data_IF_027451239959
#
_entry.id   IF_027451239959
#
_cell.length_a   1.000
_cell.length_b   1.000
_cell.length_c   1.000
_cell.angle_alpha   90.00
_cell.angle_beta   90.00
_cell.angle_gamma   90.00
#
_symmetry.space_group_name_H-M   'P 1'
#
loop_
_entity.id
_entity.type
_entity.pdbx_description
1 polymer ?
#
# COMPACT_ATOMS: atom_id res chain seq x y z
N UNK A 1 -93.56 -18.09 87.50
CA UNK A 1 -93.90 -16.36 86.54
C UNK A 1 -92.65 -15.81 86.55
N UNK A 2 -92.61 -16.48 84.89
CA UNK A 2 -92.52 -15.66 83.84
C UNK A 2 -92.43 -13.80 83.66
N UNK A 3 -91.61 -12.98 82.75
CA UNK A 3 -91.23 -13.85 81.34
C UNK A 3 -91.00 -12.78 81.01
N UNK A 4 -89.63 -12.82 79.90
CA UNK A 4 -88.60 -11.79 79.44
C UNK A 4 -88.94 -11.83 78.04
N UNK A 5 -89.11 -10.47 77.25
CA UNK A 5 -89.56 -9.86 75.90
C UNK A 5 -88.99 -10.69 74.79
N UNK A 6 -89.09 -11.20 73.80
CA UNK A 6 -88.61 -11.77 72.79
C UNK A 6 -88.70 -10.13 71.27
N UNK A 7 -87.54 -9.51 70.55
CA UNK A 7 -87.82 -8.63 69.74
C UNK A 7 -88.41 -9.03 68.28
N UNK A 8 -88.84 -7.65 68.02
CA UNK A 8 -89.72 -7.40 66.66
C UNK A 8 -88.56 -8.00 65.48
N UNK A 9 -88.91 -9.15 64.59
CA UNK A 9 -88.64 -9.51 63.30
C UNK A 9 -89.35 -8.59 62.43
N UNK A 10 -88.34 -8.34 61.19
CA UNK A 10 -88.55 -7.30 60.31
C UNK A 10 -89.21 -8.20 58.87
N UNK A 11 -89.95 -7.48 58.56
CA UNK A 11 -90.83 -8.25 57.20
C UNK A 11 -90.13 -8.09 55.73
N UNK A 12 -89.25 -8.93 55.42
CA UNK A 12 -89.15 -8.93 53.59
C UNK A 12 -89.98 -8.39 52.94
N UNK A 13 -90.21 -7.76 51.79
CA UNK A 13 -90.64 -7.29 50.77
C UNK A 13 -90.36 -8.63 49.58
N UNK A 14 -91.32 -9.06 48.28
CA UNK A 14 -91.42 -9.37 47.77
C UNK A 14 -90.45 -9.84 46.32
N UNK A 15 -89.82 -10.49 45.55
CA UNK A 15 -88.80 -10.15 44.77
C UNK A 15 -89.21 -9.90 43.53
N UNK A 16 -88.85 -9.18 42.34
CA UNK A 16 -88.96 -8.40 41.29
C UNK A 16 -87.99 -9.63 40.45
N UNK A 17 -88.87 -10.22 39.79
CA UNK A 17 -88.09 -11.27 38.81
C UNK A 17 -87.73 -10.98 37.71
N UNK A 18 -87.27 -9.75 37.51
CA UNK A 18 -86.58 -9.32 36.63
C UNK A 18 -84.84 -9.07 36.68
N UNK A 19 -84.43 -9.93 37.58
CA UNK A 19 -82.86 -9.40 38.56
C UNK A 19 -82.47 -10.89 38.77
N UNK A 20 -83.18 -12.12 38.82
CA UNK A 20 -82.70 -13.18 39.38
C UNK A 20 -81.05 -13.83 38.25
N UNK A 21 -80.61 -14.41 38.98
CA UNK A 21 -78.71 -15.00 38.74
C UNK A 21 -79.12 -16.25 37.50
N UNK A 22 -78.59 -16.14 36.36
CA UNK A 22 -79.08 -17.37 35.97
C UNK A 22 -79.54 -19.19 36.64
N UNK A 23 -78.46 -18.84 37.80
CA UNK A 23 -78.14 -20.53 38.82
C UNK A 23 -79.11 -19.90 39.84
N UNK A 24 -80.09 -20.42 40.07
CA UNK A 24 -80.97 -20.01 41.69
C UNK A 24 -79.50 -20.34 43.10
N UNK A 25 -79.62 -19.36 44.06
CA UNK A 25 -78.75 -19.29 45.18
C UNK A 25 -78.87 -20.76 46.12
N UNK A 26 -80.04 -21.41 45.63
CA UNK A 26 -80.23 -23.02 46.15
C UNK A 26 -79.58 -24.13 46.22
N UNK A 27 -79.10 -24.16 44.77
CA UNK A 27 -78.00 -25.09 44.53
C UNK A 27 -76.67 -24.87 44.86
N UNK A 28 -75.90 -23.42 44.43
CA UNK A 28 -74.95 -23.01 44.87
C UNK A 28 -74.60 -21.93 45.50
N UNK A 29 -74.04 -21.78 46.34
CA UNK A 29 -73.27 -20.22 47.00
C UNK A 29 -73.07 -19.51 46.16
N UNK A 30 -73.28 -18.12 45.71
CA UNK A 30 -72.87 -17.30 45.29
C UNK A 30 -71.21 -17.04 45.88
N UNK A 31 -70.61 -17.36 46.59
CA UNK A 31 -69.19 -17.02 46.78
C UNK A 31 -68.44 -18.09 46.31
N UNK A 32 -69.20 -19.39 46.33
CA UNK A 32 -68.90 -20.49 45.32
C UNK A 32 -68.56 -20.41 43.97
N UNK A 33 -69.87 -19.82 43.30
CA UNK A 33 -70.14 -19.25 42.03
C UNK A 33 -68.54 -18.75 41.46
N UNK A 34 -68.12 -17.52 42.04
CA UNK A 34 -67.46 -16.93 42.24
C UNK A 34 -66.03 -17.54 42.01
N UNK A 35 -65.86 -18.09 42.73
CA UNK A 35 -64.39 -19.02 43.14
C UNK A 35 -64.71 -20.27 41.53
N UNK A 36 -65.42 -20.87 41.72
CA UNK A 36 -65.35 -21.76 40.15
C UNK A 36 -65.03 -20.87 38.99
N UNK A 37 -65.81 -19.75 38.50
CA UNK A 37 -65.22 -18.89 37.05
C UNK A 37 -64.07 -18.30 37.59
N UNK A 38 -63.67 -17.81 38.70
CA UNK A 38 -61.76 -17.30 38.71
C UNK A 38 -61.10 -18.52 38.49
N UNK A 39 -61.37 -19.73 39.08
CA UNK A 39 -60.75 -21.03 39.20
C UNK A 39 -60.59 -21.40 37.45
N UNK A 40 -61.72 -21.43 36.61
CA UNK A 40 -61.71 -21.37 35.33
C UNK A 40 -60.78 -20.87 34.66
N UNK A 41 -60.85 -19.37 34.86
CA UNK A 41 -60.07 -18.53 34.04
C UNK A 41 -58.76 -18.90 34.45
N UNK A 42 -58.50 -18.45 35.76
CA UNK A 42 -56.97 -18.92 35.91
C UNK A 42 -56.18 -20.40 35.61
N UNK A 43 -56.99 -20.91 35.32
CA UNK A 43 -56.55 -22.15 34.35
C UNK A 43 -56.78 -21.97 32.90
N UNK A 44 -57.26 -21.38 32.43
CA UNK A 44 -57.62 -20.70 30.84
C UNK A 44 -56.31 -19.71 30.48
N UNK A 45 -55.75 -19.11 31.52
CA UNK A 45 -55.06 -17.90 31.72
C UNK A 45 -53.31 -18.98 31.55
N UNK A 46 -53.31 -19.85 32.87
CA UNK A 46 -52.37 -21.09 32.63
C UNK A 46 -52.16 -21.67 31.54
N UNK A 47 -52.81 -21.99 30.90
CA UNK A 47 -52.94 -22.91 29.63
C UNK A 47 -52.34 -21.97 28.28
N UNK A 48 -52.54 -20.66 28.33
CA UNK A 48 -52.47 -19.72 27.66
C UNK A 48 -50.91 -19.22 27.53
N UNK A 49 -50.31 -19.49 28.66
CA UNK A 49 -49.47 -18.97 28.82
C UNK A 49 -48.26 -19.97 28.36
N UNK A 50 -48.63 -21.15 28.72
CA UNK A 50 -47.79 -22.40 28.67
C UNK A 50 -47.35 -22.31 26.82
N UNK A 51 -49.21 -22.57 26.26
CA UNK A 51 -49.14 -22.24 24.61
C UNK A 51 -48.16 -21.15 24.21
N UNK A 52 -48.09 -19.96 24.87
CA UNK A 52 -47.04 -18.87 24.57
C UNK A 52 -45.64 -19.64 24.06
N UNK A 53 -45.61 -20.19 26.16
CA UNK A 53 -43.91 -20.19 25.82
C UNK A 53 -43.27 -21.55 24.99
N UNK A 54 -44.36 -22.53 24.17
CA UNK A 54 -44.49 -23.43 23.67
C UNK A 54 -44.07 -22.39 22.50
N UNK A 55 -44.62 -21.87 21.91
CA UNK A 55 -45.00 -20.47 20.59
C UNK A 55 -43.51 -19.99 20.79
N UNK A 56 -42.90 -19.88 21.66
CA UNK A 56 -41.51 -19.00 21.71
C UNK A 56 -40.63 -19.91 21.26
N UNK A 57 -40.16 -21.34 21.49
CA UNK A 57 -39.49 -22.16 20.87
C UNK A 57 -39.91 -23.05 19.34
N UNK A 58 -40.98 -22.83 18.98
CA UNK A 58 -42.12 -23.55 17.79
C UNK A 58 -42.10 -22.53 16.83
N UNK A 59 -42.50 -22.58 15.80
CA UNK A 59 -42.83 -21.41 14.43
C UNK A 59 -44.47 -21.46 13.96
N UNK A 60 -45.38 -21.89 15.12
CA UNK A 60 -46.45 -21.84 14.87
C UNK A 60 -47.18 -20.73 15.63
N UNK A 61 -47.97 -19.69 14.99
CA UNK A 61 -47.82 -18.54 15.57
C UNK A 61 -49.43 -17.93 15.24
N UNK A 62 -49.67 -18.09 13.76
CA UNK A 62 -51.20 -17.27 13.76
C UNK A 62 -52.09 -18.11 14.05
N UNK A 63 -51.95 -19.61 14.08
CA UNK A 63 -53.63 -20.73 13.93
C UNK A 63 -53.65 -20.65 15.64
N UNK A 64 -52.67 -20.15 16.78
CA UNK A 64 -52.97 -20.03 18.53
C UNK A 64 -53.88 -18.70 18.93
N UNK A 65 -53.50 -17.79 18.37
CA UNK A 65 -53.64 -16.33 18.45
C UNK A 65 -55.39 -16.45 18.51
N UNK A 66 -55.90 -16.77 16.76
CA UNK A 66 -57.74 -16.46 16.56
C UNK A 66 -58.32 -17.99 17.29
N UNK A 67 -57.61 -18.99 17.98
CA UNK A 67 -57.54 -19.71 19.35
C UNK A 67 -58.16 -19.30 20.74
N UNK A 68 -56.91 -18.08 20.90
CA UNK A 68 -57.30 -17.66 21.93
C UNK A 68 -58.03 -16.84 22.06
N UNK A 69 -58.34 -15.23 21.32
CA UNK A 69 -59.11 -14.57 20.75
C UNK A 69 -60.86 -15.00 21.05
N UNK A 70 -61.25 -16.37 20.46
CA UNK A 70 -62.07 -17.69 20.49
C UNK A 70 -62.78 -17.66 21.82
N UNK A 71 -61.41 -18.38 22.67
CA UNK A 71 -61.67 -18.76 24.15
C UNK A 71 -62.10 -17.55 25.03
N UNK A 72 -61.65 -16.36 24.95
CA UNK A 72 -61.45 -15.41 25.78
C UNK A 72 -62.55 -14.49 25.62
N UNK A 73 -63.52 -14.63 24.27
CA UNK A 73 -64.63 -14.64 23.88
C UNK A 73 -65.66 -15.27 24.51
N UNK A 74 -65.87 -16.10 24.19
CA UNK A 74 -66.45 -17.21 24.59
C UNK A 74 -66.64 -17.06 26.31
N UNK A 75 -65.69 -17.13 27.26
CA UNK A 75 -65.57 -16.69 28.50
C UNK A 75 -65.70 -15.39 28.86
N UNK A 76 -65.87 -14.77 28.21
CA UNK A 76 -66.78 -13.47 28.69
C UNK A 76 -68.28 -13.17 28.60
N UNK A 77 -68.43 -13.94 27.58
CA UNK A 77 -70.03 -14.32 26.66
C UNK A 77 -70.84 -15.06 28.10
N UNK A 78 -70.24 -16.12 28.38
CA UNK A 78 -70.11 -17.07 29.43
C UNK A 78 -70.53 -16.38 30.68
N UNK A 79 -69.70 -15.54 31.32
CA UNK A 79 -69.85 -14.63 32.49
C UNK A 79 -70.96 -13.36 32.48
N UNK A 80 -71.08 -13.04 31.18
CA UNK A 80 -72.26 -11.98 30.62
C UNK A 80 -73.77 -13.02 30.89
N UNK A 81 -73.70 -13.95 30.44
CA UNK A 81 -74.97 -14.86 30.95
C UNK A 81 -75.23 -15.60 32.23
N UNK A 82 -74.46 -15.04 33.59
CA UNK A 82 -74.19 -16.11 34.32
C UNK A 82 -74.73 -15.25 35.53
N UNK A 83 -75.10 -13.61 34.75
CA UNK A 83 -75.44 -12.65 35.86
C UNK A 83 -75.00 -12.83 37.10
N UNK A 84 -74.34 -13.16 37.76
CA UNK A 84 -73.36 -13.20 39.32
C UNK A 84 -73.49 -12.15 40.18
N UNK A 85 -74.33 -11.80 41.20
CA UNK A 85 -74.21 -11.24 41.89
C UNK A 85 -73.16 -10.24 42.74
N UNK A 86 -72.85 -9.31 42.27
CA UNK A 86 -71.78 -8.09 42.55
C UNK A 86 -70.90 -8.45 41.37
N UNK A 87 -70.94 -9.31 39.99
CA UNK A 87 -70.25 -9.26 38.57
C UNK A 87 -70.91 -9.13 38.02
N UNK A 88 -72.23 -8.10 37.91
CA UNK A 88 -73.05 -7.66 37.03
C UNK A 88 -72.15 -6.43 36.19
N UNK A 89 -71.70 -6.80 35.14
CA UNK A 89 -70.93 -5.75 34.12
C UNK A 89 -71.83 -5.06 33.50
N UNK A 90 -72.07 -3.98 32.98
CA UNK A 90 -73.03 -3.93 32.07
C UNK A 90 -72.17 -4.09 30.92
N UNK A 91 -73.19 -4.10 29.53
CA UNK A 91 -72.69 -4.38 28.28
C UNK A 91 -70.97 -3.73 28.21
N UNK A 92 -71.71 -2.62 28.24
CA UNK A 92 -70.34 -1.68 27.80
C UNK A 92 -68.49 -2.22 28.70
N UNK A 93 -68.71 -2.39 29.80
CA UNK A 93 -67.74 -3.32 30.28
C UNK A 93 -67.33 -4.34 30.18
N UNK A 94 -68.29 -5.59 29.36
CA UNK A 94 -68.14 -6.36 28.88
C UNK A 94 -67.03 -6.25 27.34
N UNK A 95 -67.53 -5.61 26.40
CA UNK A 95 -66.87 -5.17 24.94
C UNK A 95 -65.73 -4.66 25.52
N UNK A 96 -65.70 -3.82 26.72
CA UNK A 96 -63.91 -3.39 26.91
C UNK A 96 -63.20 -4.27 27.50
N UNK A 97 -63.68 -5.01 28.20
CA UNK A 97 -62.43 -6.27 28.73
C UNK A 97 -62.54 -7.17 27.56
N UNK A 98 -63.57 -7.57 26.60
CA UNK A 98 -63.21 -8.55 25.41
C UNK A 98 -62.14 -7.60 24.55
N UNK A 99 -62.22 -6.00 24.27
CA UNK A 99 -61.40 -5.60 23.42
C UNK A 99 -60.21 -5.34 24.30
N UNK A 100 -59.67 -5.40 25.52
CA UNK A 100 -58.70 -5.61 26.48
C UNK A 100 -57.72 -6.72 26.60
N UNK A 101 -58.65 -7.91 26.49
CA UNK A 101 -58.31 -9.07 26.00
C UNK A 101 -57.68 -9.57 24.71
N UNK A 102 -58.42 -9.14 23.62
CA UNK A 102 -57.96 -9.20 22.25
C UNK A 102 -56.28 -8.23 21.53
N UNK A 103 -56.66 -7.70 22.55
CA UNK A 103 -55.04 -6.70 22.55
C UNK A 103 -53.99 -7.33 22.85
N UNK A 104 -54.90 -8.02 24.32
CA UNK A 104 -53.11 -8.63 25.42
C UNK A 104 -53.31 -9.94 24.26
N UNK A 105 -53.82 -10.70 23.55
CA UNK A 105 -53.85 -11.96 22.76
C UNK A 105 -52.35 -11.28 21.53
N UNK A 106 -52.44 -9.95 20.63
CA UNK A 106 -52.42 -9.67 19.86
C UNK A 106 -51.38 -9.62 20.11
N UNK A 107 -50.95 -8.41 21.20
CA UNK A 107 -49.61 -8.29 21.58
C UNK A 107 -48.82 -9.68 22.37
N UNK A 108 -49.00 -10.16 22.88
CA UNK A 108 -48.74 -11.67 23.54
C UNK A 108 -47.89 -12.64 22.30
N UNK A 109 -48.85 -12.76 21.58
CA UNK A 109 -48.50 -13.80 20.32
C UNK A 109 -47.55 -12.72 18.84
N UNK A 110 -48.33 -11.95 18.64
CA UNK A 110 -47.66 -10.83 17.46
C UNK A 110 -47.95 -10.38 16.44
N UNK A 111 -49.27 -10.59 16.31
CA UNK A 111 -50.28 -10.48 15.65
C UNK A 111 -50.55 -8.91 15.07
N UNK A 112 -50.49 -8.24 15.66
CA UNK A 112 -50.59 -6.76 16.03
C UNK A 112 -49.84 -5.97 15.40
N UNK A 113 -49.60 -5.52 14.31
CA UNK A 113 -48.42 -4.63 13.10
C UNK A 113 -48.61 -2.85 13.78
N UNK A 114 -48.73 -2.65 14.64
CA UNK A 114 -49.12 -0.77 14.48
C UNK A 114 -47.70 -0.19 14.35
N UNK A 115 -47.43 0.99 13.26
CA UNK A 115 -46.86 0.91 12.15
C UNK A 115 -44.73 1.32 12.92
N UNK A 116 -44.59 0.86 12.06
CA UNK A 116 -42.98 0.80 11.82
C UNK A 116 -42.32 0.04 13.22
N UNK A 117 -42.95 -0.16 14.16
CA UNK A 117 -42.19 -0.90 15.12
C UNK A 117 -43.44 -2.11 15.41
N UNK A 118 -43.11 -3.60 15.02
CA UNK A 118 -43.81 -4.48 15.46
C UNK A 118 -43.57 -4.61 17.31
N UNK A 119 -43.97 -4.30 18.06
CA UNK A 119 -44.07 -4.49 19.26
C UNK A 119 -44.14 -5.63 19.60
N UNK A 120 -44.16 -6.70 19.49
CA UNK A 120 -44.54 -8.05 20.34
C UNK A 120 -43.42 -8.62 21.56
N UNK A 121 -44.22 -9.04 22.96
CA UNK A 121 -43.62 -9.68 22.99
C UNK A 121 -43.03 -10.97 22.98
N UNK A 122 -43.08 -11.70 22.21
CA UNK A 122 -43.18 -12.88 21.33
C UNK A 122 -41.67 -12.47 20.48
N UNK A 123 -41.94 -11.93 19.62
CA UNK A 123 -40.37 -11.12 19.17
C UNK A 123 -39.01 -10.88 20.34
N UNK A 124 -39.38 -9.86 21.36
CA UNK A 124 -38.37 -9.74 21.96
C UNK A 124 -38.00 -10.54 22.78
N UNK A 125 -38.95 -11.93 23.20
CA UNK A 125 -38.77 -13.04 24.23
C UNK A 125 -38.05 -13.73 23.28
N UNK A 126 -38.47 -14.32 22.20
CA UNK A 126 -37.65 -15.06 21.21
C UNK A 126 -35.90 -14.62 21.02
N UNK A 127 -35.88 -13.42 20.91
CA UNK A 127 -34.37 -12.60 20.70
C UNK A 127 -33.74 -13.27 22.36
N UNK A 128 -34.49 -13.53 23.34
CA UNK A 128 -33.66 -13.93 24.65
C UNK A 128 -33.41 -14.91 25.10
N UNK A 129 -34.34 -15.65 24.28
CA UNK A 129 -34.44 -17.38 24.34
C UNK A 129 -33.43 -17.91 23.64
N UNK A 130 -33.59 -17.27 22.21
CA UNK A 130 -32.56 -18.07 20.84
C UNK A 130 -31.09 -17.79 21.55
N UNK A 131 -30.49 -17.15 22.54
CA UNK A 131 -28.95 -17.70 22.97
C UNK A 131 -28.27 -18.48 22.76
N UNK A 132 -27.80 -18.77 22.08
CA UNK A 132 -27.06 -20.22 22.05
C UNK A 132 -25.77 -20.01 22.81
N UNK A 133 -25.75 -21.17 23.69
CA UNK A 133 -24.31 -21.57 24.18
C UNK A 133 -23.36 -21.75 23.27
N UNK A 134 -22.08 -20.76 23.13
CA UNK A 134 -21.03 -20.81 22.80
C UNK A 134 -20.44 -22.21 23.78
N UNK A 135 -19.28 -23.06 23.16
CA UNK A 135 -18.40 -23.98 23.39
C UNK A 135 -18.10 -23.42 24.60
N UNK A 136 -17.74 -22.28 24.73
CA UNK A 136 -16.91 -20.99 25.83
C UNK A 136 -17.63 -21.15 27.01
N UNK A 137 -19.37 -21.15 26.98
CA UNK A 137 -20.38 -20.60 27.65
C UNK A 137 -20.65 -19.32 27.98
N UNK A 138 -20.37 -18.66 26.63
CA UNK A 138 -20.94 -17.10 26.93
C UNK A 138 -22.39 -17.82 25.73
N UNK A 139 -23.16 -17.01 26.26
CA UNK A 139 -24.41 -16.79 25.60
C UNK A 139 -24.14 -15.70 24.53
N UNK A 140 -24.15 -15.83 23.43
CA UNK A 140 -23.89 -15.25 22.15
C UNK A 140 -25.28 -14.89 21.35
N UNK A 141 -25.51 -14.11 21.03
CA UNK A 141 -26.43 -13.26 20.08
C UNK A 141 -26.42 -13.36 18.30
N UNK A 142 -26.97 -14.09 17.51
CA UNK A 142 -26.82 -14.59 16.18
C UNK A 142 -26.46 -13.18 15.27
N UNK A 143 -27.19 -12.41 15.55
CA UNK A 143 -27.52 -11.23 15.12
C UNK A 143 -26.38 -10.33 15.26
N UNK A 144 -25.81 -10.27 16.04
CA UNK A 144 -24.25 -9.57 16.01
C UNK A 144 -23.16 -10.29 15.34
N UNK A 145 -23.26 -11.03 14.73
CA UNK A 145 -22.32 -11.96 13.56
C UNK A 145 -22.57 -11.65 12.51
N UNK A 146 -23.95 -11.22 12.13
CA UNK A 146 -24.03 -10.88 10.67
C UNK A 146 -23.93 -9.32 10.60
N UNK A 147 -24.30 -8.50 11.70
CA UNK A 147 -24.28 -6.98 11.91
C UNK A 147 -22.65 -6.52 11.47
N UNK A 148 -22.52 -6.23 10.53
CA UNK A 148 -20.54 -6.61 10.35
C UNK A 148 -19.57 -5.58 11.66
N UNK A 149 -19.14 -6.10 12.22
CA UNK A 149 -17.85 -5.53 12.67
C UNK A 149 -16.86 -5.64 11.68
N UNK A 150 -16.82 -4.42 11.28
CA UNK A 150 -15.21 -3.98 10.71
C UNK A 150 -13.94 -4.91 10.42
N UNK A 151 -14.17 -5.50 11.82
CA UNK A 151 -12.77 -6.03 12.31
C UNK A 151 -13.01 -8.26 11.58
N UNK A 152 -13.77 -8.21 11.37
CA UNK A 152 -14.58 -9.45 10.62
C UNK A 152 -14.05 -9.15 8.88
N UNK A 153 -13.27 -8.27 8.80
CA UNK A 153 -12.82 -8.19 7.27
C UNK A 153 -10.89 -9.11 7.37
N UNK A 154 -11.10 -10.45 7.48
CA UNK A 154 -10.09 -11.38 7.87
C UNK A 154 -8.41 -9.88 7.18
N UNK A 155 -7.85 -9.94 8.52
CA UNK A 155 -6.85 -9.51 8.74
C UNK A 155 -5.86 -9.91 7.27
N UNK A 156 -6.04 -9.22 5.97
CA UNK A 156 -4.68 -9.57 5.06
C UNK A 156 -3.61 -8.89 5.25
N UNK A 157 -2.52 -9.40 6.42
CA UNK A 157 -1.56 -8.59 6.52
C UNK A 157 -0.46 -9.04 5.18
N UNK A 158 -0.72 -8.31 4.61
CA UNK A 158 0.12 -8.37 3.07
C UNK A 158 1.51 -7.91 3.79
N UNK A 159 2.65 -8.75 4.03
CA UNK A 159 3.96 -8.74 4.19
C UNK A 159 4.53 -8.82 2.79
N UNK A 160 4.95 -7.12 2.66
CA UNK A 160 5.57 -6.63 1.63
C UNK A 160 6.94 -6.92 2.05
N UNK A 161 7.92 -8.02 1.14
CA UNK A 161 9.52 -7.41 1.09
C UNK A 161 9.54 -6.17 0.49
N UNK A 162 10.79 -5.28 1.05
CA UNK A 162 11.33 -4.41 0.89
C UNK A 162 11.29 -4.41 -0.74
N UNK A 163 11.17 -2.99 -1.23
CA UNK A 163 11.13 -2.93 -3.06
C UNK A 163 12.53 -2.88 -3.37
N UNK A 164 12.80 -3.64 -4.17
CA UNK A 164 14.07 -3.63 -5.18
C UNK A 164 14.59 -2.85 -5.91
N UNK A 165 15.24 -2.04 -6.09
CA UNK A 165 15.42 -0.50 -6.62
C UNK A 165 17.02 -0.59 -7.35
N UNK A 166 16.17 -0.15 -8.61
CA UNK A 166 17.92 -0.28 -9.50
C UNK A 166 17.63 1.20 -10.30
N UNK A 167 18.95 2.19 -9.88
CA UNK A 167 19.29 2.88 -10.93
C UNK A 167 20.54 3.32 -11.83
N UNK A 168 20.12 3.90 -12.93
CA UNK A 168 21.77 3.91 -14.02
C UNK A 168 22.26 5.28 -13.66
N UNK A 169 23.21 5.25 -13.80
CA UNK A 169 24.33 6.79 -13.59
C UNK A 169 23.84 7.29 -12.53
N UNK A 170 23.58 7.25 -11.49
CA UNK A 170 23.04 8.09 -10.06
C UNK A 170 23.67 9.26 -9.93
N UNK A 171 24.70 9.54 -10.42
CA UNK A 171 25.86 10.24 -10.09
C UNK A 171 25.48 11.76 -11.61
N UNK A 172 24.74 11.10 -12.37
CA UNK A 172 24.12 11.90 -13.88
C UNK A 172 25.70 12.57 -14.60
N UNK A 173 26.33 11.35 -14.46
CA UNK A 173 28.14 12.03 -14.76
C UNK A 173 28.11 11.67 -16.93
N UNK A 174 29.00 12.17 -17.22
CA UNK A 174 28.89 11.98 -18.78
C UNK A 174 29.54 11.18 -19.11
N UNK A 175 29.49 9.95 -19.63
CA UNK A 175 30.59 8.95 -20.65
C UNK A 175 30.88 8.96 -21.93
N UNK A 176 31.95 8.87 -21.87
CA UNK A 176 32.67 8.65 -23.59
C UNK A 176 33.59 7.89 -23.76
N UNK A 177 33.75 7.41 -25.02
CA UNK A 177 34.65 5.88 -25.30
C UNK A 177 35.56 6.79 -25.43
N UNK A 178 36.96 5.95 -24.49
CA UNK A 178 37.99 6.30 -24.93
C UNK A 178 38.66 5.76 -26.18
N UNK A 179 39.63 6.39 -27.38
CA UNK A 179 39.90 5.79 -28.25
C UNK A 179 40.98 4.70 -28.11
N UNK A 180 41.69 4.85 -27.29
CA UNK A 180 42.28 3.49 -26.79
C UNK A 180 42.06 2.47 -26.14
N UNK A 181 40.98 2.31 -25.49
CA UNK A 181 40.14 0.99 -24.90
C UNK A 181 39.13 1.07 -25.46
N UNK A 182 38.62 1.41 -26.28
CA UNK A 182 36.86 1.49 -26.94
C UNK A 182 36.05 0.78 -26.10
N UNK A 183 36.13 1.26 -24.26
CA UNK A 183 35.06 0.88 -23.91
C UNK A 183 35.40 1.29 -22.22
N UNK A 184 33.88 2.27 -21.88
CA UNK A 184 33.35 2.80 -20.93
C UNK A 184 32.51 2.51 -20.15
N UNK A 185 32.80 1.78 -18.83
CA UNK A 185 32.03 1.70 -17.62
C UNK A 185 31.12 2.59 -17.31
N UNK A 186 29.61 2.33 -16.92
CA UNK A 186 28.90 3.30 -16.63
C UNK A 186 27.98 2.39 -15.35
N UNK A 187 28.02 3.50 -14.04
CA UNK A 187 27.30 2.77 -12.85
C UNK A 187 26.19 2.66 -13.08
N UNK A 188 25.76 1.01 -11.76
CA UNK A 188 24.58 0.86 -12.09
C UNK A 188 24.11 0.82 -10.47
N UNK A 189 23.65 1.80 -9.86
CA UNK A 189 23.43 1.75 -8.53
C UNK A 189 22.03 0.83 -7.95
N UNK A 190 22.37 -0.40 -7.19
CA UNK A 190 21.54 -1.15 -6.86
C UNK A 190 20.80 -1.13 -5.61
N UNK A 191 19.69 -1.01 -4.59
CA UNK A 191 19.01 -1.13 -3.10
C UNK A 191 18.22 -2.01 -3.21
N UNK A 192 18.66 -3.28 -2.31
CA UNK A 192 18.11 -3.87 -1.68
C UNK A 192 17.70 -5.61 -2.87
N UNK A 193 18.70 -5.67 -3.59
CA UNK A 193 18.78 -6.49 -4.54
C UNK A 193 20.28 -7.04 -5.22
N UNK A 194 20.35 -8.45 -5.41
CA UNK A 194 21.35 -8.70 -5.82
C UNK A 194 21.70 -9.43 -7.23
N UNK A 195 22.05 -8.99 -8.47
CA UNK A 195 21.69 -9.17 -9.82
C UNK A 195 22.26 -10.44 -10.09
N UNK A 196 21.33 -11.33 -10.92
CA UNK A 196 21.33 -12.57 -11.63
C UNK A 196 21.59 -12.20 -12.82
N UNK A 197 21.17 -11.56 -13.26
CA UNK A 197 21.47 -10.54 -15.14
C UNK A 197 20.76 -9.14 -14.85
N UNK A 198 21.69 -8.59 -15.93
CA UNK A 198 21.35 -7.39 -16.52
C UNK A 198 20.56 -7.20 -17.87
N UNK A 199 19.55 -6.74 -18.15
CA UNK A 199 19.58 -6.38 -19.58
C UNK A 199 18.89 -5.10 -20.16
N UNK A 200 20.05 -4.33 -20.99
CA UNK A 200 20.02 -3.44 -21.25
C UNK A 200 19.96 -3.52 -22.60
N UNK A 201 18.97 -2.31 -23.24
CA UNK A 201 19.24 -1.74 -24.57
C UNK A 201 19.97 -0.99 -25.30
N UNK A 202 20.57 -0.81 -26.19
CA UNK A 202 21.18 0.25 -26.83
C UNK A 202 20.95 0.88 -27.90
N UNK A 203 20.54 1.81 -28.24
CA UNK A 203 19.68 2.62 -29.50
C UNK A 203 21.32 3.07 -30.07
N UNK A 204 21.84 3.16 -30.88
CA UNK A 204 22.69 3.65 -31.85
C UNK A 204 22.86 4.68 -32.27
N UNK A 205 23.88 5.87 -31.91
CA UNK A 205 23.24 7.66 -32.71
C UNK A 205 22.98 7.11 -33.83
N UNK A 206 22.35 7.99 -34.57
CA UNK A 206 21.65 8.16 -35.67
C UNK A 206 20.78 7.28 -36.49
N UNK A 207 20.74 6.15 -36.22
CA UNK A 207 19.84 4.81 -36.18
C UNK A 207 19.07 4.18 -35.29
N UNK A 208 17.59 4.51 -35.67
CA UNK A 208 16.43 3.39 -34.52
C UNK A 208 16.70 2.08 -34.37
N UNK A 209 17.96 1.83 -34.35
CA UNK A 209 17.99 0.25 -34.25
C UNK A 209 18.29 0.55 -32.67
N UNK A 210 17.51 -0.59 -32.12
CA UNK A 210 17.52 -1.15 -31.00
C UNK A 210 18.28 -2.35 -30.48
N UNK A 211 19.24 -2.41 -30.21
CA UNK A 211 19.88 -3.93 -29.73
C UNK A 211 20.11 -4.06 -28.01
N UNK A 212 18.91 -4.94 -28.18
CA UNK A 212 19.16 -5.63 -26.61
C UNK A 212 20.38 -6.97 -26.59
N UNK A 213 20.88 -6.45 -25.04
CA UNK A 213 22.43 -7.30 -24.46
C UNK A 213 21.97 -7.11 -22.95
N UNK A 214 22.19 -9.11 -22.70
CA UNK A 214 21.93 -9.43 -21.58
C UNK A 214 23.22 -10.06 -21.07
N UNK A 215 23.54 -9.72 -20.10
CA UNK A 215 24.74 -9.33 -18.99
C UNK A 215 24.21 -10.54 -17.84
N UNK A 216 25.07 -11.16 -17.68
CA UNK A 216 25.23 -12.53 -16.74
C UNK A 216 25.83 -11.92 -15.75
N UNK A 217 25.55 -12.51 -14.45
CA UNK A 217 26.52 -12.33 -13.32
C UNK A 217 28.32 -12.49 -13.21
N UNK A 218 28.47 -13.56 -13.89
CA UNK A 218 29.42 -14.23 -14.07
C UNK A 218 30.35 -12.72 -14.80
N UNK A 219 29.57 -12.39 -16.22
CA UNK A 219 29.94 -11.05 -16.47
C UNK A 219 30.29 -9.86 -15.94
N UNK A 220 29.36 -9.19 -15.54
CA UNK A 220 28.96 -7.84 -14.31
C UNK A 220 30.48 -8.83 -13.00
N UNK A 221 30.96 -9.60 -12.82
CA UNK A 221 31.81 -9.67 -11.89
C UNK A 221 33.02 -9.49 -12.65
N UNK A 222 33.20 -10.30 -13.53
CA UNK A 222 34.34 -10.06 -14.41
C UNK A 222 34.90 -8.44 -14.95
N UNK A 223 33.55 -7.72 -15.21
CA UNK A 223 33.89 -6.56 -15.60
C UNK A 223 34.02 -5.72 -14.29
N UNK A 224 33.45 -5.82 -13.33
CA UNK A 224 34.36 -5.73 -11.85
C UNK A 224 35.46 -5.34 -11.60
N UNK A 225 35.91 -6.63 -11.77
CA UNK A 225 37.43 -6.97 -11.35
C UNK A 225 38.12 -6.02 -12.27
N UNK A 226 37.79 -5.99 -14.01
CA UNK A 226 38.64 -5.44 -14.97
C UNK A 226 38.66 -4.23 -14.75
N UNK A 227 37.62 -3.74 -14.33
CA UNK A 227 37.78 -2.13 -13.59
C UNK A 227 38.55 -1.95 -12.24
N UNK A 228 38.25 -2.79 -11.08
CA UNK A 228 38.99 -2.72 -10.44
C UNK A 228 40.88 -2.94 -10.39
N UNK A 229 41.51 -3.60 -11.46
CA UNK A 229 42.69 -3.51 -11.65
C UNK A 229 42.70 -2.71 -12.56
N UNK A 230 41.98 -2.02 -13.48
CA UNK A 230 42.22 -0.49 -14.27
C UNK A 230 42.85 0.93 -12.71
N UNK A 231 41.98 0.57 -12.77
CA UNK A 231 41.79 1.63 -11.41
C UNK A 231 43.34 1.51 -10.26
N UNK A 232 43.71 0.29 -9.95
CA UNK A 232 44.77 -0.14 -9.06
C UNK A 232 46.49 0.72 -10.08
N UNK A 233 46.31 0.20 -11.27
CA UNK A 233 47.24 0.50 -12.07
C UNK A 233 47.57 2.24 -11.91
N UNK A 234 46.28 2.75 -11.96
CA UNK A 234 46.10 4.32 -12.17
C UNK A 234 46.52 4.75 -10.43
N UNK A 235 46.47 4.49 -9.94
CA UNK A 235 46.69 4.17 -8.41
C UNK A 235 48.10 4.41 -8.18
N UNK A 236 48.78 2.97 -8.31
CA UNK A 236 50.38 3.05 -8.42
C UNK A 236 51.29 3.58 -9.16
N UNK A 237 50.62 3.90 -10.26
CA UNK A 237 51.00 5.02 -11.67
C UNK A 237 51.29 6.70 -10.50
N UNK A 238 50.49 7.15 -9.80
CA UNK A 238 50.37 8.14 -8.99
C UNK A 238 51.26 8.29 -7.16
N UNK A 239 51.14 6.95 -7.36
CA UNK A 239 52.52 6.76 -5.96
C UNK A 239 53.99 6.98 -6.51
N UNK A 240 54.53 7.15 -7.30
CA UNK A 240 55.89 7.23 -7.20
C UNK A 240 56.42 8.83 -7.22
N UNK A 241 55.32 9.77 -6.89
CA UNK A 241 55.89 10.86 -6.22
C UNK A 241 55.83 10.90 -4.47
N UNK A 242 55.52 10.17 -3.90
CA UNK A 242 55.62 10.48 -2.24
C UNK A 242 56.05 8.85 -1.84
N UNK A 243 57.27 9.14 -1.91
CA UNK A 243 58.29 8.13 -1.00
C UNK A 243 58.38 8.23 0.10
N UNK A 244 58.70 7.20 1.23
CA UNK A 244 58.31 7.46 2.99
C UNK A 244 56.66 7.31 3.42
N UNK A 245 56.68 6.16 3.86
CA UNK A 245 56.87 5.99 4.87
C UNK A 245 55.82 3.91 5.19
N UNK A 246 57.00 3.63 5.83
CA UNK A 246 57.13 2.03 5.75
C UNK A 246 56.53 1.84 7.01
N UNK A 247 55.13 1.43 7.32
CA UNK A 247 55.02 1.16 8.33
C UNK A 247 54.43 -0.54 8.54
N UNK A 248 54.43 -1.65 9.46
CA UNK A 248 54.79 -2.51 9.53
C UNK A 248 53.54 -3.08 9.93
N UNK A 249 52.73 -4.69 9.65
CA UNK A 249 51.62 -5.28 9.64
C UNK A 249 51.61 -6.15 10.93
N UNK A 250 50.68 -5.63 12.10
CA UNK A 250 50.77 -6.66 13.15
C UNK A 250 49.46 -6.27 13.96
N UNK A 251 48.33 -7.15 14.09
CA UNK A 251 47.88 -7.17 14.87
C UNK A 251 46.81 -6.41 15.30
N UNK A 252 44.97 -6.93 15.54
CA UNK A 252 43.99 -6.75 15.95
C UNK A 252 43.22 -5.97 16.83
N UNK A 253 41.73 -5.55 15.93
CA UNK A 253 40.59 -5.05 16.74
C UNK A 253 40.53 -4.21 17.22
N UNK A 254 39.43 -3.08 16.50
CA UNK A 254 37.95 -2.25 17.31
C UNK A 254 38.40 -0.55 17.48
N UNK A 255 37.59 -0.15 16.70
CA UNK A 255 37.01 1.40 16.53
C UNK A 255 37.49 2.71 17.25
N UNK A 256 37.00 2.96 16.37
CA UNK A 256 36.76 4.70 15.97
C UNK A 256 38.19 5.84 15.84
N UNK A 257 38.48 6.34 14.90
CA UNK A 257 38.11 7.94 14.61
C UNK A 257 39.06 8.38 13.72
N UNK A 258 37.83 9.10 13.26
CA UNK A 258 38.15 10.90 12.02
C UNK A 258 40.12 11.13 11.80
N UNK A 259 39.70 11.43 10.63
CA UNK A 259 40.57 12.24 9.98
C UNK A 259 41.08 11.70 8.28
N UNK A 260 41.69 12.34 7.12
CA UNK A 260 41.55 13.91 7.00
C UNK A 260 41.32 14.30 5.64
N UNK A 261 40.97 14.78 5.01
CA UNK A 261 41.06 15.39 3.51
C UNK A 261 42.32 16.03 3.23
N UNK A 262 42.72 15.40 1.65
CA UNK A 262 42.51 15.88 0.84
C UNK A 262 43.41 15.38 -0.61
N UNK A 263 42.79 15.34 -1.47
CA UNK A 263 43.65 14.58 -2.72
C UNK A 263 42.17 14.95 -4.12
N UNK A 264 42.75 15.85 -5.10
CA UNK A 264 42.06 15.40 -6.07
C UNK A 264 42.17 14.56 -7.11
N UNK A 265 41.35 13.91 -7.67
CA UNK A 265 41.36 12.35 -8.37
C UNK A 265 39.93 11.51 -8.80
N UNK A 266 39.43 11.84 -9.56
CA UNK A 266 38.09 10.94 -9.77
C UNK A 266 37.97 9.61 -9.63
N UNK A 267 37.87 9.58 -8.36
CA UNK A 267 37.49 7.97 -7.61
C UNK A 267 35.86 8.17 -6.79
N UNK A 268 35.31 6.89 -7.25
CA UNK A 268 33.78 6.75 -6.63
C UNK A 268 33.91 7.05 -4.90
N UNK A 269 34.84 8.07 -4.62
CA UNK A 269 34.43 9.35 -3.28
C UNK A 269 33.17 9.89 -3.48
N UNK A 270 32.41 10.19 -2.42
CA UNK A 270 31.78 9.39 -1.32
C UNK A 270 30.19 9.64 -1.20
N UNK A 271 29.69 8.63 -1.91
CA UNK A 271 28.66 7.87 -1.70
C UNK A 271 28.73 7.07 -0.46
N UNK A 272 28.44 7.59 0.39
CA UNK A 272 28.52 6.31 1.80
C UNK A 272 27.21 5.74 1.64
N UNK A 273 27.71 4.46 0.85
CA UNK A 273 26.47 3.38 0.45
C UNK A 273 26.08 3.00 1.82
N UNK A 274 24.56 2.98 1.62
CA UNK A 274 23.91 2.55 2.93
C UNK A 274 24.30 0.68 2.64
N UNK A 275 24.04 0.32 3.88
CA UNK A 275 24.23 -1.31 3.67
C UNK A 275 23.23 -1.88 2.86
N UNK A 276 22.58 -1.59 2.54
CA UNK A 276 21.46 -2.06 1.07
C UNK A 276 21.84 -1.99 0.11
N UNK A 277 22.45 -0.79 0.05
CA UNK A 277 22.71 -0.30 -1.86
C UNK A 277 24.33 -1.09 -2.26
N UNK A 278 24.54 -0.93 -3.45
CA UNK A 278 25.57 -2.05 -4.04
C UNK A 278 25.51 -1.28 -5.36
N UNK A 279 27.10 -1.37 -5.65
CA UNK A 279 27.47 -0.21 -7.26
C UNK A 279 27.57 -1.82 -8.03
N UNK A 280 27.41 -1.82 -9.41
CA UNK A 280 27.71 -2.69 -10.86
C UNK A 280 27.62 -1.74 -11.63
N UNK A 281 28.48 -2.10 -12.42
CA UNK A 281 29.60 -1.34 -13.91
C UNK A 281 29.01 -2.40 -15.12
N UNK A 282 28.32 -1.77 -16.34
CA UNK A 282 28.05 -1.74 -17.23
C UNK A 282 29.20 -1.34 -18.46
N UNK A 283 29.98 -2.44 -19.32
CA UNK A 283 30.59 -2.53 -19.88
C UNK A 283 30.05 -2.28 -21.94
N UNK A 284 29.94 -0.87 -22.02
CA UNK A 284 29.91 -0.49 -23.30
C UNK A 284 30.84 -0.21 -24.19
N UNK A 285 31.28 -0.75 -25.69
CA UNK A 285 31.90 -0.81 -26.17
C UNK A 285 31.38 0.31 -27.92
N UNK A 286 30.11 0.56 -27.93
CA UNK A 286 29.72 0.92 -28.89
C UNK A 286 29.17 2.31 -28.71
N UNK A 287 29.29 3.82 -28.99
CA UNK A 287 28.45 5.06 -28.79
C UNK A 287 27.11 4.97 -29.45
N UNK A 288 26.12 5.17 -28.46
CA UNK A 288 24.69 5.27 -28.11
C UNK A 288 23.98 5.74 -27.13
N UNK A 289 22.54 5.78 -26.94
CA UNK A 289 22.19 5.86 -25.54
C UNK A 289 22.20 4.47 -25.13
N UNK A 290 22.08 4.33 -23.89
CA UNK A 290 22.17 3.09 -23.22
C UNK A 290 20.87 3.14 -22.12
N UNK A 291 20.05 2.27 -21.63
CA UNK A 291 18.39 2.65 -21.16
C UNK A 291 18.01 0.33 -20.34
N UNK A 292 18.56 0.89 -19.47
CA UNK A 292 18.08 -0.04 -18.45
C UNK A 292 16.57 -0.21 -18.35
N UNK A 293 16.55 -1.93 -19.15
CA UNK A 293 15.46 -2.61 -19.34
C UNK A 293 14.99 -3.83 -18.48
N UNK A 294 15.95 -4.33 -17.70
CA UNK A 294 15.53 -5.49 -16.99
C UNK A 294 16.35 -5.90 -16.21
N UNK A 295 16.36 -6.17 -14.47
CA UNK A 295 17.26 -6.99 -13.30
C UNK A 295 16.42 -7.94 -13.01
N UNK A 296 17.17 -8.91 -12.62
CA UNK A 296 16.70 -10.01 -12.03
C UNK A 296 17.40 -10.92 -10.98
N UNK A 297 16.84 -10.26 -9.33
CA UNK A 297 17.60 -11.36 -8.16
C UNK A 297 17.87 -12.67 -8.39
N UNK A 298 18.77 -12.40 -7.73
CA UNK A 298 19.47 -13.82 -8.35
C UNK A 298 18.41 -15.01 -7.13
N UNK A 299 18.32 -14.17 -5.78
CA UNK A 299 17.84 -15.16 -4.55
C UNK A 299 15.87 -15.63 -5.00
N UNK A 300 15.39 -14.41 -5.54
CA UNK A 300 13.60 -14.22 -5.05
C UNK A 300 13.44 -14.68 -6.84
N UNK A 301 13.99 -14.61 -8.03
CA UNK A 301 14.06 -14.49 -9.35
C UNK A 301 13.12 -13.23 -9.72
N UNK A 302 12.80 -12.20 -8.38
CA UNK A 302 11.77 -11.12 -9.00
C UNK A 302 12.25 -9.75 -10.16
N UNK A 303 11.59 -9.07 -10.50
CA UNK A 303 12.15 -7.90 -11.44
C UNK A 303 12.10 -6.99 -10.72
N UNK A 304 13.05 -6.35 -10.27
CA UNK A 304 13.80 -4.87 -9.82
C UNK A 304 12.72 -3.49 -10.38
N UNK A 305 12.78 -3.14 -9.17
CA UNK A 305 11.95 -1.73 -10.20
C UNK A 305 13.20 -0.69 -10.85
N UNK A 306 13.08 -0.40 -11.99
CA UNK A 306 13.96 0.43 -12.84
C UNK A 306 13.17 2.27 -12.25
N UNK A 307 14.53 2.54 -12.11
CA UNK A 307 14.18 3.92 -11.80
C UNK A 307 14.47 4.54 -13.51
N UNK A 308 13.53 5.68 -13.92
CA UNK A 308 13.91 5.64 -15.78
C UNK A 308 15.27 6.89 -15.92
N UNK A 309 16.08 6.09 -16.46
CA UNK A 309 17.24 6.85 -16.53
C UNK A 309 17.73 6.58 -17.98
N UNK A 310 18.47 7.65 -18.96
CA UNK A 310 19.17 6.84 -20.12
C UNK A 310 20.82 7.82 -20.27
N UNK A 311 21.85 6.81 -20.46
CA UNK A 311 22.68 7.30 -20.36
C UNK A 311 23.19 7.79 -22.39
N UNK A 312 23.66 8.74 -22.48
CA UNK A 312 24.25 8.74 -23.62
C UNK A 312 25.67 8.24 -23.56
N UNK A 313 26.29 7.27 -24.78
CA UNK A 313 27.63 7.26 -24.37
C UNK A 313 28.29 8.33 -26.13
N UNK A 314 29.07 8.88 -25.71
CA UNK A 314 29.39 9.60 -27.06
C UNK A 314 31.26 9.00 -27.25
N UNK A 315 32.05 9.66 -28.45
CA UNK A 315 33.11 9.28 -28.69
C UNK A 315 33.75 10.41 -27.62
N UNK A 316 34.90 10.40 -26.93
CA UNK A 316 36.20 11.22 -26.44
C UNK A 316 36.59 12.03 -27.61
N UNK A 317 36.28 13.52 -26.76
CA UNK A 317 37.11 14.48 -28.05
C UNK A 317 38.52 14.12 -27.79
N UNK A 318 39.03 14.06 -28.72
CA UNK A 318 40.64 14.31 -29.49
C UNK A 318 41.03 15.68 -30.24
N UNK A 319 42.11 15.86 -30.33
CA UNK A 319 42.73 16.62 -30.71
C UNK A 319 44.33 16.57 -31.66
N UNK A 320 44.68 16.54 -32.88
CA UNK A 320 45.88 16.14 -33.29
C UNK A 320 45.75 16.83 -34.09
N UNK A 321 47.34 17.09 -34.30
CA UNK A 321 47.82 18.32 -35.58
C UNK A 321 47.59 17.92 -36.68
N UNK A 322 46.82 18.61 -37.90
CA UNK A 322 47.24 18.08 -38.91
C UNK A 322 48.23 18.15 -40.13
N UNK A 323 48.71 16.74 -40.28
CA UNK A 323 50.17 16.39 -40.99
C UNK A 323 50.62 17.74 -42.09
N UNK A 324 49.51 18.12 -42.84
CA UNK A 324 49.88 18.71 -43.74
C UNK A 324 50.21 20.22 -43.01
N UNK A 325 50.67 20.84 -42.48
CA UNK A 325 51.43 21.92 -41.62
C UNK A 325 53.30 21.59 -41.25
N UNK A 326 53.27 20.30 -40.75
CA UNK A 326 54.15 19.70 -41.27
C UNK A 326 55.60 19.15 -41.70
N UNK A 327 54.70 18.94 -42.94
CA UNK A 327 55.28 17.86 -44.07
C UNK A 327 55.82 18.82 -44.56
N UNK A 328 55.80 20.47 -45.22
CA UNK A 328 56.05 21.27 -46.16
C UNK A 328 57.51 21.36 -45.41
N UNK A 329 58.54 21.06 -45.55
CA UNK A 329 59.97 21.20 -45.85
C UNK A 329 60.86 21.70 -44.56
N UNK A 330 61.74 21.02 -44.16
CA UNK A 330 63.07 21.60 -42.63
C UNK A 330 61.69 22.41 -41.44
N UNK A 331 61.97 21.42 -40.40
CA UNK A 331 61.67 22.51 -39.14
C UNK A 331 62.74 23.75 -38.50
N UNK A 332 63.02 24.18 -39.53
CA UNK A 332 63.78 25.52 -39.20
C UNK A 332 63.07 26.59 -40.14
N UNK A 333 62.93 27.68 -39.62
CA UNK A 333 61.95 28.26 -40.39
C UNK A 333 63.00 29.85 -39.64
N UNK A 334 62.25 30.84 -40.65
CA UNK A 334 63.15 32.03 -40.61
C UNK A 334 62.09 33.14 -39.70
N UNK A 335 63.31 33.92 -38.85
CA UNK A 335 62.20 34.75 -37.92
C UNK A 335 61.36 35.87 -38.97
N UNK A 336 59.92 36.53 -38.42
CA UNK A 336 59.04 36.90 -39.08
C UNK A 336 58.70 36.15 -40.31
N UNK A 337 58.45 34.68 -40.08
CA UNK A 337 58.28 34.24 -41.14
C UNK A 337 56.70 33.97 -40.12
N UNK A 338 55.80 33.68 -41.27
CA UNK A 338 53.90 33.26 -40.60
C UNK A 338 53.79 31.86 -41.01
N UNK A 339 53.64 30.83 -40.26
CA UNK A 339 53.38 29.71 -39.94
C UNK A 339 51.85 29.38 -39.90
N UNK A 340 50.58 28.85 -40.85
CA UNK A 340 48.90 28.48 -40.74
C UNK A 340 48.91 26.82 -40.51
N UNK A 341 48.84 26.55 -38.90
CA UNK A 341 48.64 25.28 -38.52
C UNK A 341 47.70 24.98 -38.19
N UNK A 342 46.78 23.72 -38.27
CA UNK A 342 45.16 23.27 -38.47
C UNK A 342 45.53 21.98 -37.15
N UNK A 343 44.64 22.35 -36.35
CA UNK A 343 44.29 21.16 -35.10
C UNK A 343 42.84 20.93 -35.86
N UNK A 344 43.36 19.30 -36.44
CA UNK A 344 42.02 18.73 -36.14
C UNK A 344 41.45 18.03 -35.04
N UNK A 345 40.28 18.42 -35.15
CA UNK A 345 39.25 17.81 -33.44
C UNK A 345 38.31 17.02 -34.21
N UNK A 346 38.37 16.11 -32.92
CA UNK A 346 37.37 14.84 -33.19
C UNK A 346 36.55 14.74 -32.16
N UNK A 347 35.35 14.77 -32.13
CA UNK A 347 34.12 14.21 -31.26
C UNK A 347 32.70 14.79 -31.06
N UNK A 348 32.30 14.86 -29.77
CA UNK A 348 30.58 15.38 -29.72
C UNK A 348 30.70 17.04 -29.36
N UNK A 349 30.25 17.69 -29.71
CA UNK A 349 30.12 19.49 -29.74
C UNK A 349 29.15 19.67 -28.74
N UNK A 350 29.00 20.27 -27.48
CA UNK A 350 29.90 21.58 -27.68
C UNK A 350 31.58 21.03 -27.05
N UNK A 351 32.54 21.27 -27.68
CA UNK A 351 34.10 21.31 -27.14
C UNK A 351 34.72 22.26 -26.70
N UNK A 352 35.68 22.30 -25.89
CA UNK A 352 36.71 23.25 -26.01
C UNK A 352 38.19 22.50 -25.86
N UNK A 353 38.74 23.78 -26.88
CA UNK A 353 40.16 23.25 -27.26
C UNK A 353 41.10 23.84 -26.33
N UNK A 354 42.43 23.72 -25.61
CA UNK A 354 43.28 24.20 -24.75
C UNK A 354 44.98 23.40 -25.60
N UNK A 355 45.39 24.73 -25.51
CA UNK A 355 46.89 24.62 -26.62
C UNK A 355 47.59 25.13 -25.43
N UNK A 356 48.85 25.34 -25.56
CA UNK A 356 50.13 25.66 -25.18
C UNK A 356 51.28 26.01 -26.17
N UNK A 357 52.09 27.13 -26.41
CA UNK A 357 53.67 27.17 -26.95
C UNK A 357 54.55 27.77 -26.44
N UNK A 358 55.55 26.57 -26.30
CA UNK A 358 56.37 26.78 -25.63
C UNK A 358 57.85 27.39 -26.53
N UNK A 359 58.16 28.59 -25.73
CA UNK A 359 59.38 29.24 -26.42
C UNK A 359 60.59 29.45 -25.50
N UNK A 360 61.44 28.58 -26.09
CA UNK A 360 62.74 28.66 -24.83
C UNK A 360 62.50 28.52 -23.29
N UNK A 361 61.36 27.89 -23.14
CA UNK A 361 60.84 27.48 -21.85
C UNK A 361 59.77 27.86 -21.60
N UNK A 362 59.87 29.14 -21.93
CA UNK A 362 58.20 29.98 -21.37
C UNK A 362 56.99 29.25 -22.36
N UNK A 363 55.97 28.92 -21.30
CA UNK A 363 54.77 28.54 -22.00
C UNK A 363 53.66 29.28 -22.57
N UNK A 364 53.21 29.44 -23.22
CA UNK A 364 51.90 30.69 -23.57
C UNK A 364 50.45 29.75 -23.83
N UNK A 365 49.84 29.88 -22.94
CA UNK A 365 48.75 29.04 -22.86
C UNK A 365 47.10 29.84 -24.05
N UNK A 366 46.06 29.42 -24.63
CA UNK A 366 45.39 29.41 -25.77
C UNK A 366 44.24 28.40 -25.12
N UNK A 367 42.71 29.20 -25.03
CA UNK A 367 41.71 28.25 -24.97
C UNK A 367 40.95 28.84 -25.67
N UNK A 368 40.15 28.20 -26.66
CA UNK A 368 38.83 28.47 -27.27
C UNK A 368 37.57 27.48 -26.78
N UNK A 369 36.53 28.13 -26.55
CA UNK A 369 35.48 27.42 -25.63
C UNK A 369 34.15 27.69 -26.21
N UNK A 370 33.17 26.51 -26.22
CA UNK A 370 32.12 26.42 -26.91
C UNK A 370 32.06 25.91 -28.21
N UNK A 371 32.81 25.42 -28.65
CA UNK A 371 33.45 25.01 -30.57
C UNK A 371 32.00 24.24 -30.78
N UNK A 372 31.26 24.92 -31.58
CA UNK A 372 30.14 24.31 -32.24
C UNK A 372 30.56 23.68 -33.06
N UNK A 373 29.55 22.82 -33.61
CA UNK A 373 29.44 21.45 -35.01
C UNK A 373 28.37 20.57 -35.30
N UNK A 374 28.04 20.82 -36.37
CA UNK A 374 26.99 20.40 -37.24
C UNK A 374 26.79 18.86 -37.01
N UNK A 375 26.32 18.04 -36.44
CA UNK A 375 26.17 16.57 -36.10
C UNK A 375 25.89 15.88 -37.16
N UNK A 376 27.79 15.37 -37.64
CA UNK A 376 27.00 14.15 -39.19
C UNK A 376 25.94 12.98 -38.66
N UNK A 377 24.98 12.71 -39.53
CA UNK A 377 23.78 12.08 -39.67
C UNK A 377 24.60 10.45 -39.20
N UNK A 378 25.45 9.86 -38.78
CA UNK A 378 26.02 9.05 -38.34
C UNK A 378 26.62 9.14 -37.29
N UNK A 379 26.73 10.06 -36.22
CA UNK A 379 26.91 10.34 -34.95
C UNK A 379 28.47 10.03 -34.98
N UNK A 380 29.14 10.31 -36.16
CA UNK A 380 30.79 10.22 -36.25
C UNK A 380 31.06 11.46 -36.50
N UNK A 381 32.04 11.73 -35.66
CA UNK A 381 33.11 12.84 -34.88
C UNK A 381 33.14 14.02 -36.49
N UNK A 382 32.84 15.17 -35.71
CA UNK A 382 33.42 16.50 -36.65
C UNK A 382 34.26 16.70 -36.88
N UNK A 383 35.12 16.36 -37.83
CA UNK A 383 36.54 16.85 -37.98
C UNK A 383 36.51 18.33 -38.64
N UNK A 384 36.56 19.17 -37.20
CA UNK A 384 36.58 20.55 -37.08
C UNK A 384 37.91 21.20 -37.34
N UNK A 385 38.25 21.49 -38.13
CA UNK A 385 40.19 21.93 -38.49
C UNK A 385 39.91 23.66 -38.09
N UNK A 386 40.52 23.99 -37.51
CA UNK A 386 40.34 24.99 -36.33
C UNK A 386 42.22 25.58 -36.82
N UNK A 387 42.34 26.58 -37.51
CA UNK A 387 43.26 27.33 -37.93
C UNK A 387 44.08 28.17 -37.02
N UNK A 388 45.55 27.92 -36.39
CA UNK A 388 46.40 28.88 -35.79
C UNK A 388 47.21 29.73 -36.90
N UNK A 389 47.20 30.92 -36.54
CA UNK A 389 48.31 32.02 -37.41
C UNK A 389 49.15 32.14 -36.15
N UNK A 390 50.13 31.53 -36.95
CA UNK A 390 51.41 32.03 -35.66
C UNK A 390 52.61 32.74 -35.81
N UNK A 391 52.90 33.70 -35.48
CA UNK A 391 53.98 34.48 -35.79
C UNK A 391 55.74 34.21 -35.23
N UNK A 392 56.64 33.90 -36.01
CA UNK A 392 58.09 33.40 -35.24
C UNK A 392 58.85 34.37 -34.94
N UNK A 393 58.60 35.69 -34.01
CA UNK A 393 59.27 36.75 -33.93
C UNK A 393 60.79 36.56 -33.02
N UNK A 394 60.73 35.18 -32.62
CA UNK A 394 61.25 35.23 -31.12
C UNK A 394 62.43 33.88 -32.16
N UNK A 395 63.76 34.20 -32.17
CA UNK A 395 64.61 32.79 -32.28
C UNK A 395 64.58 32.25 -31.05
N UNK A 396 64.41 30.58 -31.89
CA UNK A 396 64.51 29.52 -30.58
C UNK A 396 63.89 27.94 -30.95
N UNK A 397 63.57 26.86 -30.22
CA UNK A 397 63.12 25.79 -30.32
C UNK A 397 61.48 26.22 -29.90
N UNK A 398 60.65 26.27 -31.11
CA UNK A 398 58.95 26.23 -30.55
C UNK A 398 58.49 24.48 -30.37
N UNK A 399 57.90 24.72 -29.30
CA UNK A 399 57.76 23.23 -28.75
C UNK A 399 55.73 22.99 -28.75
N UNK A 400 55.53 22.48 -29.23
CA UNK A 400 53.74 22.40 -29.35
C UNK A 400 52.96 21.30 -28.62
N UNK A 401 52.15 21.19 -27.74
CA UNK A 401 51.75 19.97 -27.04
C UNK A 401 50.40 20.73 -26.87
N UNK A 402 49.39 19.77 -27.16
CA UNK A 402 47.84 19.54 -26.96
C UNK A 402 46.85 19.23 -25.81
#
# INVERSE_FOLDING_TARGET
MSSASPLASARKPPADSSNEPLIPESYIDAPSQRLYILSIGLLCQAVKIFDWLHSLISETTTDLTLKWIFVDLIYCLVLKRLRIPRLNYASTAVILQVLTLCLCDGILFGTIHVGVSSYSLSSSARNFYQKELSTSGRMINIRDLFSGDDHLKGEHTVRMSPISTAKINPGKQSFCLSPHSNAVFIPVLLNNTTPKGMLYSLTHLGTDKVDNVEVGWKELRTIDQHLQESLQITKTAKSVDEENNEIDWDGDDEDASLGRENSVGYTSATQKLEKTQSIYHLKITKPGIVRLERITDKYTSHLTRIFPGEVAVALCPQAEFAPDSLVKGTAIRCIGSKEELSIKMSGVPPMSLNWHRSINGRKEYFSIERIEGEPDKQGQTNELRVPLDMILDVPGTHERET
#
